data_IF_851392368162
#
_entry.id   IF_851392368162
#
_cell.length_a   1.000
_cell.length_b   1.000
_cell.length_c   1.000
_cell.angle_alpha   90.00
_cell.angle_beta   90.00
_cell.angle_gamma   90.00
#
_symmetry.space_group_name_H-M   'P 1'
#
loop_
_entity.id
_entity.type
_entity.pdbx_description
1 polymer ?
#
# COMPACT_ATOMS: atom_id res chain seq x y z
N UNK A 1 10.87 -11.44 16.37
CA UNK A 1 9.54 -12.40 15.88
C UNK A 1 8.55 -11.73 16.72
N UNK A 2 7.28 -12.44 16.03
CA UNK A 2 5.91 -12.08 16.31
C UNK A 2 5.54 -13.04 17.75
N UNK A 3 5.02 -12.52 18.92
CA UNK A 3 4.51 -13.38 20.00
C UNK A 3 3.72 -14.61 19.61
N UNK A 4 4.76 -16.04 19.78
CA UNK A 4 3.66 -17.37 19.45
C UNK A 4 2.77 -17.57 20.24
N UNK A 5 2.33 -16.73 21.57
CA UNK A 5 1.59 -17.15 22.89
C UNK A 5 -0.06 -16.56 21.69
N UNK A 6 0.36 -15.43 22.05
CA UNK A 6 -1.24 -14.48 21.40
C UNK A 6 -1.68 -14.95 20.43
N UNK A 7 -1.12 -15.73 19.67
CA UNK A 7 -1.39 -16.99 17.85
C UNK A 7 -2.22 -17.86 18.54
N UNK A 8 -1.61 -18.90 19.72
CA UNK A 8 -1.93 -20.05 19.90
C UNK A 8 -3.09 -20.49 20.84
N UNK A 9 -3.52 -18.69 21.96
CA UNK A 9 -4.20 -18.64 22.52
C UNK A 9 -5.61 -18.08 21.79
N UNK A 10 -5.50 -17.29 20.42
CA UNK A 10 -6.69 -17.26 19.88
C UNK A 10 -6.85 -18.51 18.48
N UNK A 11 -5.86 -19.26 18.29
CA UNK A 11 -6.54 -20.43 17.84
C UNK A 11 -7.54 -21.39 18.64
N UNK A 12 -7.01 -21.81 20.00
CA UNK A 12 -8.04 -22.71 20.66
C UNK A 12 -8.83 -22.37 21.53
N UNK A 13 -9.25 -20.45 21.36
CA UNK A 13 -10.09 -20.06 21.36
C UNK A 13 -11.39 -20.15 20.41
N UNK A 14 -11.06 -19.95 18.86
CA UNK A 14 -11.38 -20.19 17.32
C UNK A 14 -12.06 -22.04 17.61
N UNK A 15 -11.23 -22.81 17.70
CA UNK A 15 -11.55 -24.24 17.36
C UNK A 15 -12.22 -24.48 18.17
N UNK A 16 -12.31 -23.85 19.85
CA UNK A 16 -13.31 -24.24 20.63
C UNK A 16 -14.60 -23.63 20.34
N UNK A 17 -14.83 -22.42 19.95
CA UNK A 17 -16.30 -22.03 19.59
C UNK A 17 -16.53 -22.52 18.48
N UNK A 18 -15.33 -22.82 17.14
CA UNK A 18 -16.31 -24.01 15.89
C UNK A 18 -16.76 -24.96 16.69
N UNK A 19 -16.40 -25.77 17.65
CA UNK A 19 -16.91 -27.15 18.38
C UNK A 19 -17.98 -27.14 18.57
N UNK A 20 -18.18 -26.24 19.71
CA UNK A 20 -19.41 -25.31 20.03
C UNK A 20 -20.76 -25.29 18.82
N UNK A 21 -20.33 -24.51 17.83
CA UNK A 21 -21.77 -24.47 17.21
C UNK A 21 -21.69 -25.07 16.47
N UNK A 22 -20.90 -26.27 15.93
CA UNK A 22 -20.88 -27.30 15.14
C UNK A 22 -21.69 -28.09 15.88
N UNK A 23 -21.67 -28.74 16.99
CA UNK A 23 -22.21 -28.92 17.94
C UNK A 23 -23.94 -28.56 18.30
N UNK A 24 -23.78 -27.44 18.05
CA UNK A 24 -25.11 -27.11 18.13
C UNK A 24 -26.19 -26.98 16.61
N UNK A 25 -25.23 -26.71 15.74
CA UNK A 25 -25.99 -27.15 14.69
C UNK A 25 -26.41 -28.38 14.37
N UNK A 26 -25.68 -29.69 14.62
CA UNK A 26 -26.36 -30.42 14.55
C UNK A 26 -27.44 -31.16 14.96
N UNK A 27 -27.65 -30.43 16.72
CA UNK A 27 -28.28 -30.90 17.18
C UNK A 27 -29.94 -30.17 16.20
N UNK A 28 -29.77 -29.08 15.49
CA UNK A 28 -30.61 -28.09 15.09
C UNK A 28 -31.11 -28.66 13.92
N UNK A 29 -30.42 -29.65 13.17
CA UNK A 29 -30.53 -30.38 12.07
C UNK A 29 -29.75 -29.84 10.72
N UNK A 30 -28.73 -29.14 11.33
CA UNK A 30 -28.32 -28.25 10.38
C UNK A 30 -26.88 -28.72 9.92
N UNK A 31 -26.38 -28.49 8.98
CA UNK A 31 -25.23 -29.22 8.39
C UNK A 31 -23.95 -28.86 8.74
N UNK A 32 -23.16 -29.35 10.04
CA UNK A 32 -21.96 -28.81 10.62
C UNK A 32 -20.79 -29.25 9.90
N UNK A 33 -21.05 -29.68 8.81
CA UNK A 33 -19.90 -30.51 8.22
C UNK A 33 -19.80 -29.23 7.01
N UNK A 34 -20.26 -28.79 6.25
CA UNK A 34 -20.46 -27.38 5.69
C UNK A 34 -20.27 -26.41 6.32
N UNK A 35 -20.37 -25.97 7.34
CA UNK A 35 -19.87 -25.05 8.40
C UNK A 35 -18.49 -25.43 8.78
N UNK A 36 -18.27 -26.42 9.17
CA UNK A 36 -16.61 -26.35 9.69
C UNK A 36 -15.73 -26.38 8.20
N UNK A 37 -16.33 -26.96 6.73
CA UNK A 37 -15.66 -26.22 5.60
C UNK A 37 -15.59 -24.82 5.67
N UNK A 38 -16.68 -24.45 5.43
CA UNK A 38 -16.96 -23.15 5.17
C UNK A 38 -16.01 -21.68 5.91
N UNK A 39 -15.68 -22.11 7.49
CA UNK A 39 -14.83 -22.18 8.46
C UNK A 39 -13.03 -21.79 8.03
N UNK A 40 -13.13 -22.84 7.49
CA UNK A 40 -11.73 -23.37 7.28
C UNK A 40 -11.21 -22.46 5.96
N UNK A 41 -12.32 -22.97 5.14
CA UNK A 41 -11.67 -22.04 3.56
C UNK A 41 -11.73 -20.01 4.05
N UNK A 42 -12.44 -19.43 4.78
CA UNK A 42 -12.68 -18.35 5.54
C UNK A 42 -11.55 -18.38 5.87
N UNK A 43 -11.11 -18.84 6.77
CA UNK A 43 -9.74 -18.92 7.44
C UNK A 43 -7.85 -18.81 6.66
N UNK A 44 -8.22 -19.80 5.49
CA UNK A 44 -7.20 -20.10 4.61
C UNK A 44 -6.84 -18.74 3.67
N UNK A 45 -8.12 -18.13 2.92
CA UNK A 45 -8.32 -16.92 2.08
C UNK A 45 -8.34 -16.01 3.27
N UNK A 46 -8.64 -15.43 4.09
CA UNK A 46 -9.07 -14.48 4.85
C UNK A 46 -7.31 -13.69 5.42
N UNK A 47 -6.54 -14.33 5.11
CA UNK A 47 -5.01 -13.88 5.18
C UNK A 47 -4.35 -12.82 3.62
N UNK A 48 -5.42 -13.60 2.53
CA UNK A 48 -5.16 -13.18 1.47
C UNK A 48 -5.45 -11.75 1.16
N UNK A 49 -6.42 -11.23 2.01
CA UNK A 49 -6.87 -10.16 2.09
C UNK A 49 -6.00 -8.45 1.71
N UNK A 50 -5.06 -9.14 2.61
CA UNK A 50 -4.03 -8.16 2.68
C UNK A 50 -2.58 -7.98 1.81
N UNK A 51 -2.78 -9.43 1.30
CA UNK A 51 -1.77 -9.57 -0.24
C UNK A 51 -2.12 -8.59 -1.17
N UNK A 52 -2.79 -7.68 -1.95
CA UNK A 52 -3.04 -6.74 -2.64
C UNK A 52 -2.25 -5.58 -2.22
N UNK A 53 -2.87 -5.16 -1.35
CA UNK A 53 -2.49 -3.65 -0.61
C UNK A 53 -0.66 -4.09 -0.36
N UNK A 54 -0.55 -5.08 0.30
CA UNK A 54 0.95 -5.19 0.26
C UNK A 54 2.25 -5.36 -0.78
N UNK A 55 1.59 -6.04 -1.70
CA UNK A 55 2.07 -5.82 -2.99
C UNK A 55 2.27 -4.44 -3.89
N UNK A 56 1.05 -4.12 -3.80
CA UNK A 56 0.88 -2.30 -4.28
C UNK A 56 2.28 -1.45 -3.89
N UNK A 57 1.85 -1.46 -2.30
CA UNK A 57 2.98 -1.02 -1.20
C UNK A 57 4.75 -1.29 -1.38
N UNK A 58 4.75 -2.30 -2.21
CA UNK A 58 6.29 -3.02 -2.36
C UNK A 58 6.59 -2.32 -3.94
N UNK A 59 5.12 -2.63 -4.94
CA UNK A 59 5.76 -2.00 -5.58
C UNK A 59 5.98 -0.41 -6.14
N UNK A 60 5.01 0.33 -5.40
CA UNK A 60 5.80 1.92 -4.83
C UNK A 60 6.61 1.92 -4.19
N UNK A 61 7.33 1.13 -3.16
CA UNK A 61 8.72 1.30 -2.66
C UNK A 61 10.03 1.58 -3.73
N UNK A 62 9.67 0.14 -4.88
CA UNK A 62 10.37 -0.14 -5.88
C UNK A 62 10.53 1.08 -6.98
N UNK A 63 9.34 1.40 -7.72
CA UNK A 63 9.13 3.05 -8.08
C UNK A 63 9.74 4.01 -7.33
N UNK A 64 9.65 4.43 -6.34
CA UNK A 64 10.37 5.30 -5.18
C UNK A 64 11.45 5.07 -5.05
N UNK A 65 12.50 4.07 -4.80
CA UNK A 65 13.83 3.98 -5.18
C UNK A 65 14.52 4.75 -6.29
N UNK A 66 13.74 3.81 -7.29
CA UNK A 66 14.00 4.34 -8.66
C UNK A 66 13.96 6.28 -8.91
N UNK A 67 13.03 6.31 -8.59
CA UNK A 67 12.95 8.31 -8.62
C UNK A 67 14.08 8.98 -8.54
N UNK A 68 14.09 8.24 -6.81
CA UNK A 68 15.26 8.68 -6.11
C UNK A 68 16.91 8.99 -6.43
N UNK A 69 16.85 7.46 -7.29
CA UNK A 69 18.26 7.51 -7.91
C UNK A 69 18.31 8.41 -9.28
N UNK A 70 17.46 8.75 -9.98
CA UNK A 70 17.10 9.18 -11.23
C UNK A 70 17.34 11.33 -10.87
N UNK A 71 16.42 11.64 -9.51
CA UNK A 71 16.83 12.53 -9.04
C UNK A 71 18.21 12.84 -8.45
N UNK A 72 19.13 11.95 -7.86
CA UNK A 72 20.32 11.93 -7.59
C UNK A 72 21.47 12.39 -8.96
N UNK A 73 21.06 11.92 -10.30
CA UNK A 73 21.34 11.88 -11.53
C UNK A 73 21.01 13.46 -12.17
N UNK A 74 19.86 14.21 -11.70
CA UNK A 74 19.60 15.57 -12.04
C UNK A 74 20.08 15.97 -11.22
N UNK A 75 20.61 16.09 -9.69
CA UNK A 75 21.56 17.20 -8.74
C UNK A 75 22.87 17.15 -9.13
N UNK A 76 24.08 16.07 -9.53
CA UNK A 76 24.83 15.86 -10.12
C UNK A 76 24.68 16.91 -11.29
N UNK A 77 23.98 16.62 -12.39
CA UNK A 77 23.98 17.35 -13.90
C UNK A 77 23.84 19.14 -13.15
N UNK A 78 23.43 19.42 -11.90
CA UNK A 78 23.09 20.77 -11.24
C UNK A 78 21.88 20.80 -12.24
N UNK A 79 20.97 20.16 -12.45
CA UNK A 79 19.05 20.25 -12.55
C UNK A 79 18.21 20.61 -11.87
N UNK A 80 18.69 19.96 -10.48
CA UNK A 80 18.11 19.85 -9.59
C UNK A 80 18.65 20.15 -8.13
N UNK A 81 17.92 21.09 -7.39
CA UNK A 81 18.50 21.72 -6.19
C UNK A 81 19.24 20.39 -5.34
N UNK A 82 17.75 19.75 -4.43
CA UNK A 82 18.02 18.41 -4.04
C UNK A 82 17.43 17.42 -4.39
N UNK A 83 17.53 16.11 -4.12
CA UNK A 83 17.15 14.72 -4.71
C UNK A 83 15.66 14.86 -4.68
N UNK A 84 15.30 15.74 -3.19
CA UNK A 84 13.51 15.62 -2.44
C UNK A 84 12.36 16.41 -3.38
N UNK A 85 13.62 17.32 -3.94
CA UNK A 85 12.76 17.93 -5.29
C UNK A 85 11.48 17.58 -6.30
N UNK A 86 12.39 16.36 -6.66
CA UNK A 86 11.54 15.61 -7.48
C UNK A 86 10.20 15.19 -7.16
N UNK A 87 10.00 15.31 -5.45
CA UNK A 87 8.23 15.11 -5.33
C UNK A 87 7.71 16.23 -5.68
N UNK A 88 8.44 16.81 -6.14
CA UNK A 88 7.55 18.53 -6.39
C UNK A 88 6.76 17.93 -8.28
N UNK A 89 7.75 17.39 -8.34
CA UNK A 89 7.16 16.97 -10.17
C UNK A 89 5.89 16.12 -10.03
N UNK A 90 5.07 16.36 -11.62
CA UNK A 90 4.15 15.49 -11.81
C UNK A 90 5.15 13.99 -12.22
N UNK A 91 4.42 12.74 -12.64
CA UNK A 91 4.24 11.65 -13.80
C UNK A 91 4.99 12.60 -15.57
N UNK A 92 4.17 13.73 -15.62
CA UNK A 92 4.12 14.11 -16.51
C UNK A 92 5.42 14.66 -16.98
N UNK A 93 5.89 16.07 -15.81
CA UNK A 93 6.69 16.37 -15.58
C UNK A 93 8.34 15.63 -15.89
N UNK A 94 7.64 14.29 -15.32
CA UNK A 94 9.15 13.68 -15.79
C UNK A 94 9.36 13.42 -16.65
N UNK A 95 8.10 12.94 -17.71
CA UNK A 95 8.35 12.29 -19.09
C UNK A 95 9.18 13.96 -19.71
N UNK A 96 8.32 14.76 -19.75
CA UNK A 96 9.41 15.73 -20.27
C UNK A 96 10.76 15.92 -20.06
N UNK A 97 11.23 15.77 -18.31
CA UNK A 97 12.42 16.09 -17.90
C UNK A 97 13.36 14.73 -18.95
N UNK A 98 12.77 13.57 -19.14
CA UNK A 98 13.37 12.41 -20.03
C UNK A 98 13.70 13.00 -21.38
N UNK A 99 12.47 13.28 -21.93
CA UNK A 99 12.11 13.23 -23.41
C UNK A 99 13.00 14.79 -23.88
N UNK A 100 13.62 15.65 -23.24
CA UNK A 100 14.11 16.54 -23.92
C UNK A 100 14.97 17.21 -22.56
N UNK A 101 16.37 16.99 -22.80
CA UNK A 101 17.58 17.57 -21.79
C UNK A 101 17.38 19.36 -21.70
N UNK A 102 17.08 19.57 -22.44
CA UNK A 102 16.70 21.43 -22.37
C UNK A 102 15.86 22.67 -21.35
N UNK A 103 14.82 21.05 -20.96
CA UNK A 103 13.84 21.51 -19.81
C UNK A 103 14.60 22.02 -18.51
N UNK A 104 14.28 23.01 -18.45
CA UNK A 104 14.36 23.98 -16.84
C UNK A 104 13.77 22.94 -15.63
N UNK A 105 14.26 22.22 -15.21
CA UNK A 105 13.56 21.59 -14.06
C UNK A 105 13.57 22.12 -12.81
N UNK A 106 14.24 22.91 -12.36
CA UNK A 106 14.32 23.90 -11.35
C UNK A 106 13.00 24.91 -11.39
N UNK A 107 12.47 25.46 -12.70
CA UNK A 107 11.74 26.03 -12.68
C UNK A 107 10.53 25.31 -12.69
N UNK A 108 10.28 23.83 -13.01
CA UNK A 108 8.94 23.54 -13.07
C UNK A 108 8.66 22.60 -11.53
N UNK A 109 9.83 22.30 -10.52
CA UNK A 109 9.95 22.65 -9.11
C UNK A 109 9.22 24.01 -8.74
N UNK A 110 9.60 24.68 -8.94
CA UNK A 110 8.92 26.06 -8.30
C UNK A 110 7.32 26.41 -9.05
N UNK A 111 7.54 26.04 -10.16
CA UNK A 111 6.13 25.99 -10.39
C UNK A 111 5.14 25.57 -9.61
N UNK A 112 5.37 24.17 -9.55
CA UNK A 112 4.55 23.30 -8.80
C UNK A 112 3.98 23.39 -7.54
N UNK A 113 5.55 24.03 -6.76
CA UNK A 113 5.49 24.07 -4.92
C UNK A 113 4.23 25.41 -4.96
N UNK A 114 4.50 25.92 -6.10
CA UNK A 114 3.62 27.97 -6.17
C UNK A 114 2.36 26.95 -6.58
N UNK A 115 1.91 26.19 -7.17
CA UNK A 115 0.67 25.61 -7.72
C UNK A 115 0.34 24.87 -5.93
N UNK A 116 0.55 24.35 -5.45
CA UNK A 116 0.84 23.79 -4.57
C UNK A 116 0.31 24.17 -3.50
N UNK A 117 0.67 25.66 -2.75
CA UNK A 117 0.70 26.48 -2.03
C UNK A 117 -0.65 27.47 -2.08
N UNK A 118 -1.10 27.76 -3.71
CA UNK A 118 -1.88 28.46 -3.92
C UNK A 118 -3.42 27.53 -3.53
N UNK A 119 -3.43 26.27 -3.85
CA UNK A 119 -4.68 25.31 -3.55
C UNK A 119 -4.81 24.63 -1.86
N UNK A 120 -3.52 24.88 -1.33
CA UNK A 120 -3.75 24.65 0.70
C UNK A 120 -4.63 24.39 0.66
N UNK A 121 -5.90 25.40 0.55
CA UNK A 121 -7.14 25.61 1.11
C UNK A 121 -8.00 24.71 0.54
N UNK A 122 -7.47 24.14 -0.43
CA UNK A 122 -8.37 22.71 -1.27
C UNK A 122 -9.00 21.62 -0.30
N UNK A 123 -9.95 21.35 -0.24
CA UNK A 123 -10.10 20.12 0.32
C UNK A 123 -10.59 19.45 -0.48
N UNK A 124 -10.54 17.77 0.12
CA UNK A 124 -11.04 16.57 -1.22
C UNK A 124 -12.43 16.83 -0.81
N UNK A 125 -13.46 16.81 -1.90
CA UNK A 125 -14.62 16.37 -1.56
C UNK A 125 -14.60 15.26 -0.67
N UNK A 126 -15.17 15.00 0.36
CA UNK A 126 -15.84 13.77 0.69
C UNK A 126 -16.56 12.99 0.80
#
# INVERSE_FOLDING_TARGET
>A
ARPRGLAAAAVRKREAAVERLSAWLSAGGGDAELFRSRVQHYHALFRYRESPKYLIIKLVDLCRREVMAQAEGLVRAGRLDAPGDVWALTLHDLRAVRDDAGVDVRALVQDRRAYRDRNAHARWPK
#
